data_IF_969353214424
#
_entry.id   IF_969353214424
#
_cell.length_a   1.000
_cell.length_b   1.000
_cell.length_c   1.000
_cell.angle_alpha   90.00
_cell.angle_beta   90.00
_cell.angle_gamma   90.00
#
_symmetry.space_group_name_H-M   'P 1'
#
loop_
_entity.id
_entity.type
_entity.pdbx_description
1 polymer ?
#
# COMPACT_ATOMS: atom_id res chain seq x y z
N UNK A 1 -9.22 12.11 -7.65
CA UNK A 1 -10.08 11.65 -6.61
C UNK A 1 -8.53 10.49 -6.10
N UNK A 2 -8.85 9.38 -5.28
CA UNK A 2 -8.03 8.59 -5.40
C UNK A 2 -7.85 7.67 -6.59
N UNK A 3 -6.61 7.29 -6.79
CA UNK A 3 -6.48 6.33 -8.18
C UNK A 3 -5.79 5.11 -7.65
N UNK A 4 -5.00 5.02 -6.71
CA UNK A 4 -4.78 3.92 -6.42
C UNK A 4 -4.74 2.87 -5.16
N UNK A 5 -5.13 1.72 -5.71
CA UNK A 5 -6.21 0.51 -4.49
C UNK A 5 -5.00 -0.46 -4.42
N UNK A 6 -5.65 -1.00 -3.11
CA UNK A 6 -4.62 -2.21 -2.60
C UNK A 6 -5.73 -3.52 -2.16
N UNK A 7 -6.17 -4.33 -3.05
CA UNK A 7 -7.09 -5.31 -2.42
C UNK A 7 -6.12 -6.23 -1.73
N UNK A 8 -6.91 -7.06 -0.39
CA UNK A 8 -5.82 -7.89 0.19
C UNK A 8 -6.38 -9.09 0.07
N UNK A 9 -5.53 -10.21 -0.57
CA UNK A 9 -5.57 -11.38 -0.93
C UNK A 9 -5.68 -12.11 0.89
N UNK A 10 -6.73 -12.06 1.46
CA UNK A 10 -6.89 -12.59 2.77
C UNK A 10 -8.21 -13.85 2.43
N UNK A 11 -8.96 -13.56 1.43
CA UNK A 11 -10.20 -14.33 1.85
C UNK A 11 -10.25 -15.49 0.54
N UNK A 12 -11.00 -16.58 0.49
CA UNK A 12 -10.96 -17.66 -0.27
C UNK A 12 -11.56 -16.78 -1.76
N UNK A 13 -11.01 -17.51 -2.80
CA UNK A 13 -11.38 -16.58 -4.11
C UNK A 13 -10.86 -15.61 -4.01
N UNK A 14 -10.02 -14.74 -3.73
CA UNK A 14 -9.62 -13.83 -4.14
C UNK A 14 -9.25 -13.19 -5.02
N UNK A 15 -8.55 -14.22 -5.54
CA UNK A 15 -7.56 -13.89 -6.87
C UNK A 15 -8.49 -13.41 -8.00
N UNK A 16 -10.26 -14.23 -7.94
CA UNK A 16 -11.05 -13.90 -8.85
C UNK A 16 -12.04 -13.18 -8.98
N UNK A 17 -12.21 -12.28 -7.60
CA UNK A 17 -12.39 -10.94 -7.82
C UNK A 17 -11.29 -9.73 -7.86
N UNK A 18 -10.73 -10.16 -7.76
CA UNK A 18 -9.05 -9.38 -8.25
C UNK A 18 -9.40 -9.27 -10.05
N UNK A 19 -9.23 -9.94 -10.62
CA UNK A 19 -9.58 -10.70 -11.87
C UNK A 19 -10.38 -9.71 -12.61
N UNK A 20 -11.84 -10.01 -11.83
CA UNK A 20 -13.37 -8.94 -12.45
C UNK A 20 -12.44 -7.52 -12.06
N UNK A 21 -12.05 -7.22 -10.81
CA UNK A 21 -11.60 -5.69 -10.66
C UNK A 21 -10.97 -4.79 -11.61
N UNK A 22 -9.63 -5.91 -12.18
CA UNK A 22 -8.91 -5.81 -13.37
C UNK A 22 -9.70 -5.55 -14.39
N UNK A 23 -10.93 -6.80 -15.04
CA UNK A 23 -10.72 -6.17 -15.90
C UNK A 23 -12.16 -5.21 -16.37
N UNK A 24 -12.81 -4.56 -15.16
CA UNK A 24 -13.56 -3.46 -14.97
C UNK A 24 -12.65 -2.03 -15.07
N UNK A 25 -11.78 -2.31 -14.32
CA UNK A 25 -10.67 -1.11 -14.31
C UNK A 25 -10.26 -0.78 -15.22
N UNK A 26 -9.65 -1.24 -15.99
CA UNK A 26 -8.88 -1.45 -17.48
C UNK A 26 -10.56 -0.63 -18.45
N UNK A 27 -11.80 -1.28 -18.65
CA UNK A 27 -12.57 -0.55 -19.30
C UNK A 27 -12.74 1.12 -19.17
N UNK A 28 -13.54 1.03 -17.63
CA UNK A 28 -14.20 2.15 -16.86
C UNK A 28 -13.45 3.38 -16.17
N UNK A 29 -11.97 2.85 -15.89
CA UNK A 29 -10.82 3.64 -14.93
C UNK A 29 -9.68 3.19 -15.27
N UNK A 30 -9.25 3.73 -16.81
CA UNK A 30 -7.85 3.73 -16.84
C UNK A 30 -6.42 3.49 -16.82
N UNK A 31 -6.91 5.20 -15.94
CA UNK A 31 -5.99 6.02 -14.79
C UNK A 31 -5.92 5.22 -13.86
N UNK A 32 -6.67 4.13 -12.82
CA UNK A 32 -6.68 3.68 -11.85
C UNK A 32 -5.68 2.26 -11.40
N UNK A 33 -4.33 2.60 -10.39
CA UNK A 33 -3.77 1.72 -10.26
C UNK A 33 -4.00 0.64 -9.47
N UNK A 34 -4.07 -0.61 -9.70
CA UNK A 34 -4.63 -1.55 -8.77
C UNK A 34 -3.73 -2.73 -8.76
N UNK A 35 -3.93 -2.57 -7.35
CA UNK A 35 -2.31 -3.57 -6.80
C UNK A 35 -3.20 -4.73 -6.08
N UNK A 36 -1.94 -5.49 -5.52
CA UNK A 36 -2.81 -6.70 -4.21
C UNK A 36 -1.78 -6.80 -3.32
N UNK A 37 -1.84 -6.79 -1.95
CA UNK A 37 -1.79 -6.57 -0.36
C UNK A 37 -1.77 -8.43 -0.16
N UNK A 38 -0.92 -8.37 0.77
CA UNK A 38 -1.11 -9.73 1.92
C UNK A 38 -0.29 -10.85 0.66
N UNK A 39 0.37 -10.35 0.40
CA UNK A 39 0.94 -11.91 -0.64
C UNK A 39 2.29 -11.77 0.17
N UNK A 40 3.05 -13.35 0.21
CA UNK A 40 3.67 -14.29 1.40
C UNK A 40 4.52 -14.99 0.81
N UNK A 41 4.38 -15.45 -0.37
CA UNK A 41 4.91 -16.44 -1.35
C UNK A 41 5.12 -15.65 -2.79
N UNK A 42 5.94 -16.32 -3.54
CA UNK A 42 6.28 -15.83 -4.84
C UNK A 42 5.12 -16.66 -6.47
N UNK A 43 4.83 -17.45 -5.68
CA UNK A 43 3.74 -18.86 -6.38
C UNK A 43 2.56 -17.69 -6.46
N UNK A 44 2.01 -17.33 -4.99
CA UNK A 44 0.82 -16.20 -5.24
C UNK A 44 1.19 -14.98 -5.72
N UNK A 45 2.33 -14.34 -5.88
CA UNK A 45 2.71 -13.18 -6.33
C UNK A 45 2.48 -13.47 -8.44
N UNK A 46 3.08 -14.61 -8.35
CA UNK A 46 2.90 -14.22 -9.65
C UNK A 46 1.35 -14.83 -10.52
N UNK A 47 0.76 -15.43 -9.54
CA UNK A 47 -0.69 -15.77 -9.83
C UNK A 47 -1.06 -14.44 -10.17
N UNK A 48 -1.31 -13.14 -9.16
CA UNK A 48 -1.57 -11.98 -9.41
C UNK A 48 -1.10 -11.25 -11.01
N UNK A 49 0.00 -11.18 -10.65
CA UNK A 49 0.90 -10.77 -11.80
C UNK A 49 0.32 -11.13 -13.09
N UNK A 50 -0.03 -12.22 -12.96
CA UNK A 50 -0.86 -13.14 -14.25
C UNK A 50 -2.14 -12.19 -14.64
N UNK A 51 -2.73 -11.95 -13.33
CA UNK A 51 -4.18 -11.13 -13.56
C UNK A 51 -3.81 -10.03 -13.79
N UNK A 52 -3.04 -9.46 -13.69
CA UNK A 52 -2.74 -7.91 -14.05
C UNK A 52 -2.33 -6.61 -12.82
N UNK A 53 -1.76 -7.19 -12.08
CA UNK A 53 -1.82 -6.60 -11.05
C UNK A 53 -0.75 -5.51 -11.52
N UNK A 54 -1.00 -4.06 -10.58
CA UNK A 54 0.21 -3.13 -11.25
C UNK A 54 1.05 -3.00 -10.23
N UNK A 55 0.63 -3.17 -8.86
CA UNK A 55 1.73 -3.49 -7.74
C UNK A 55 1.80 -4.18 -6.61
N UNK A 56 2.74 -5.38 -6.00
CA UNK A 56 2.66 -6.39 -5.40
C UNK A 56 2.91 -5.76 -3.95
N UNK A 57 2.29 -5.98 -2.71
CA UNK A 57 2.59 -5.61 -1.28
C UNK A 57 2.13 -7.10 -0.47
N UNK A 58 3.32 -6.66 0.45
CA UNK A 58 3.90 -7.96 1.22
C UNK A 58 3.80 -7.32 2.92
N UNK A 59 3.10 -8.30 4.14
CA UNK A 59 2.82 -7.74 4.83
C UNK A 59 4.82 -7.72 5.91
N UNK A 60 5.72 -8.71 4.79
CA UNK A 60 7.07 -8.91 5.24
C UNK A 60 8.07 -8.71 4.06
N UNK A 61 9.03 -8.29 3.76
CA UNK A 61 9.86 -8.80 2.79
C UNK A 61 10.26 -10.13 2.25
N UNK A 62 9.99 -10.32 0.95
CA UNK A 62 10.46 -11.87 0.63
C UNK A 62 11.42 -11.75 -0.70
N UNK A 63 12.62 -12.80 -0.71
CA UNK A 63 13.87 -12.08 -1.76
C UNK A 63 13.14 -12.94 -2.76
N UNK A 64 12.30 -13.65 -3.10
CA UNK A 64 11.87 -14.09 -4.32
C UNK A 64 10.74 -13.98 -4.85
N UNK A 65 9.67 -13.27 -3.64
CA UNK A 65 8.88 -12.45 -4.42
C UNK A 65 9.22 -11.04 -5.32
N UNK A 66 10.35 -10.26 -4.77
CA UNK A 66 11.21 -9.23 -5.06
C UNK A 66 11.36 -10.18 -6.63
N UNK A 67 12.45 -10.98 -6.76
CA UNK A 67 12.71 -11.69 -8.02
C UNK A 67 11.77 -11.86 -9.09
N UNK A 68 10.19 -12.17 -8.59
CA UNK A 68 9.34 -13.11 -9.23
C UNK A 68 8.96 -11.47 -10.45
N UNK A 69 8.93 -10.12 -9.03
CA UNK A 69 8.25 -8.66 -9.83
C UNK A 69 9.13 -8.21 -10.49
N UNK A 70 10.54 -8.46 -10.43
CA UNK A 70 11.66 -7.53 -11.37
C UNK A 70 11.22 -8.11 -12.41
N UNK A 71 11.06 -10.11 -12.61
CA UNK A 71 11.18 -10.39 -13.84
C UNK A 71 10.43 -9.94 -14.76
N UNK A 72 9.31 -9.46 -14.20
CA UNK A 72 7.59 -8.91 -14.92
C UNK A 72 7.90 -7.28 -14.64
N UNK A 73 9.08 -6.26 -13.99
CA UNK A 73 9.06 -5.06 -14.29
C UNK A 73 7.62 -4.21 -13.29
N UNK A 74 6.98 -5.20 -12.25
CA UNK A 74 6.09 -4.67 -11.13
C UNK A 74 6.92 -4.56 -9.78
N UNK A 75 5.93 -3.03 -9.57
CA UNK A 75 6.87 -2.85 -8.29
C UNK A 75 6.54 -3.74 -6.85
N UNK A 76 7.10 -4.31 -6.30
CA UNK A 76 6.80 -4.68 -5.00
C UNK A 76 6.86 -3.94 -3.76
N UNK A 77 6.27 -3.78 -2.95
CA UNK A 77 6.25 -2.80 -1.81
C UNK A 77 6.63 -3.51 -0.34
N UNK A 78 7.13 -3.93 -0.31
CA UNK A 78 7.26 -5.15 1.40
C UNK A 78 7.14 -4.29 2.28
N UNK A 79 6.78 -4.94 3.26
CA UNK A 79 6.84 -4.78 4.84
C UNK A 79 8.01 -4.74 5.28
N UNK A 80 8.58 -3.73 6.25
CA UNK A 80 9.66 -2.98 6.80
C UNK A 80 9.51 -3.18 8.45
N UNK A 81 10.06 -3.52 9.09
CA UNK A 81 9.99 -2.72 10.28
C UNK A 81 11.23 -2.25 11.54
N UNK A 82 12.71 -2.74 10.06
CA UNK A 82 14.19 -2.68 10.63
C UNK A 82 15.00 -1.94 9.48
N UNK A 83 16.18 -1.19 10.39
CA UNK A 83 17.03 -0.71 9.22
C UNK A 83 17.31 -2.13 8.21
N UNK A 84 17.80 -2.93 8.86
CA UNK A 84 18.22 -4.55 8.02
C UNK A 84 17.32 -4.83 7.27
N UNK A 85 16.09 -5.08 7.52
CA UNK A 85 15.00 -5.39 6.49
C UNK A 85 14.75 -4.02 5.35
N UNK A 86 14.42 -3.07 5.52
CA UNK A 86 15.03 -2.18 4.54
C UNK A 86 15.90 -1.52 3.30
N UNK A 87 17.14 -1.97 4.12
CA UNK A 87 18.41 -1.96 3.41
C UNK A 87 18.37 -3.42 2.52
N UNK A 88 18.30 -4.75 3.18
CA UNK A 88 17.84 -5.47 2.50
C UNK A 88 16.70 -5.34 1.30
N UNK A 89 15.45 -4.98 1.37
CA UNK A 89 14.68 -4.57 0.59
C UNK A 89 15.26 -3.90 -0.29
N UNK A 90 15.74 -2.86 -0.84
CA UNK A 90 16.72 -2.03 -1.66
C UNK A 90 17.87 -2.21 -2.22
N UNK A 91 18.13 -3.67 -1.64
CA UNK A 91 19.20 -4.06 -2.25
C UNK A 91 18.98 -5.04 -3.17
N UNK A 92 17.27 -5.43 -2.75
CA UNK A 92 16.68 -6.50 -4.33
C UNK A 92 16.38 -5.26 -5.26
N UNK A 93 16.51 -4.18 -5.49
CA UNK A 93 15.48 -3.29 -6.52
C UNK A 93 14.54 -2.93 -5.71
N UNK A 94 13.80 -2.63 -4.41
CA UNK A 94 12.92 -2.51 -4.10
C UNK A 94 13.02 -0.68 -3.70
N UNK A 95 11.81 0.07 -4.97
CA UNK A 95 12.10 1.19 -4.93
C UNK A 95 11.39 2.26 -3.56
N UNK A 96 9.98 1.12 -3.03
CA UNK A 96 9.48 1.83 -2.45
C UNK A 96 9.14 0.71 -1.12
N UNK A 97 9.70 1.51 -0.15
CA UNK A 97 9.04 0.21 1.43
C UNK A 97 7.75 0.45 2.32
N UNK A 98 7.26 -0.69 2.59
CA UNK A 98 6.27 -0.33 3.18
C UNK A 98 6.36 -0.62 4.50
N UNK A 99 6.60 0.84 5.57
CA UNK A 99 6.85 0.77 7.10
C UNK A 99 5.21 -0.15 7.50
N UNK A 100 5.44 -1.16 8.16
CA UNK A 100 4.49 -1.89 8.86
C UNK A 100 4.79 -2.70 9.90
N UNK A 101 4.00 -2.75 11.27
CA UNK A 101 2.92 -1.80 11.79
C UNK A 101 3.48 -0.31 11.76
N UNK A 102 2.68 0.58 10.89
CA UNK A 102 3.07 1.91 11.68
C UNK A 102 2.74 1.92 12.73
N UNK A 103 1.42 1.82 13.38
CA UNK A 103 0.81 2.49 14.76
C UNK A 103 1.95 1.73 15.88
N UNK A 104 2.63 0.60 15.64
CA UNK A 104 3.86 0.46 16.91
C UNK A 104 4.97 0.81 16.37
N UNK A 105 5.63 1.13 15.40
CA UNK A 105 7.17 2.03 14.63
C UNK A 105 6.84 3.53 14.73
N UNK A 106 5.57 4.09 14.72
CA UNK A 106 5.44 5.40 14.92
C UNK A 106 6.10 6.25 14.30
N UNK A 107 5.84 7.55 14.08
CA UNK A 107 6.34 8.65 12.97
C UNK A 107 8.06 8.57 13.45
N UNK A 108 8.10 8.65 14.53
CA UNK A 108 9.49 8.92 15.43
C UNK A 108 10.68 7.74 14.74
N UNK A 109 10.69 6.62 14.25
CA UNK A 109 11.01 5.65 13.44
C UNK A 109 11.24 6.08 12.22
N UNK A 110 10.41 7.03 11.20
CA UNK A 110 10.31 7.39 9.68
C UNK A 110 11.33 8.63 9.92
N UNK A 111 11.20 9.51 11.06
CA UNK A 111 12.03 10.52 10.95
C UNK A 111 13.90 10.31 11.57
N UNK A 112 13.60 8.86 11.87
CA UNK A 112 15.03 8.77 12.61
C UNK A 112 15.37 7.64 11.26
N UNK A 113 14.76 6.95 10.60
CA UNK A 113 15.40 6.25 9.41
C UNK A 113 15.94 7.15 8.14
N UNK A 114 14.73 8.45 7.80
CA UNK A 114 15.68 9.36 7.40
C UNK A 114 16.56 10.21 7.46
N UNK A 115 16.94 9.92 8.44
CA UNK A 115 18.67 10.81 8.89
C UNK A 115 19.62 10.43 8.13
N UNK A 116 19.92 8.93 8.29
CA UNK A 116 21.05 7.99 7.62
C UNK A 116 20.55 7.47 6.08
N UNK A 117 19.31 7.72 5.55
CA UNK A 117 19.19 7.08 4.47
C UNK A 117 17.84 8.01 4.25
N UNK A 118 17.82 9.06 3.60
CA UNK A 118 17.25 10.13 2.86
C UNK A 118 16.53 10.33 1.73
N UNK A 119 17.57 8.95 0.90
CA UNK A 119 16.35 8.58 -0.20
C UNK A 119 15.84 7.40 -0.09
N UNK A 120 15.65 6.84 0.94
CA UNK A 120 14.49 5.50 1.12
C UNK A 120 13.16 6.43 0.75
N UNK A 121 12.17 5.75 0.86
CA UNK A 121 10.92 5.84 -0.31
C UNK A 121 9.82 5.21 0.61
N UNK A 122 9.14 5.95 1.44
CA UNK A 122 8.48 4.97 2.92
C UNK A 122 7.27 5.44 2.20
N UNK A 123 6.34 4.18 2.49
CA UNK A 123 4.82 3.99 2.34
C UNK A 123 4.74 3.70 3.94
N UNK A 124 3.99 4.99 4.38
CA UNK A 124 3.28 4.00 6.23
C UNK A 124 1.85 3.33 6.51
N UNK A 125 1.73 2.54 6.71
CA UNK A 125 0.55 1.44 6.82
C UNK A 125 0.60 0.91 8.29
N UNK A 126 -0.68 1.18 9.07
CA UNK A 126 -1.28 1.01 9.81
C UNK A 126 -1.18 1.89 10.64
N UNK A 127 -2.44 2.52 11.67
CA UNK A 127 -2.73 3.55 12.23
C UNK A 127 -2.66 5.03 11.80
N UNK A 128 -2.72 4.85 10.74
CA UNK A 128 -2.91 5.60 9.52
C UNK A 128 -4.54 6.51 9.55
N UNK A 129 -4.78 7.56 10.17
CA UNK A 129 -6.35 8.09 9.96
C UNK A 129 -6.54 9.01 8.93
N UNK A 130 -7.98 9.20 8.46
CA UNK A 130 -7.68 10.17 7.36
C UNK A 130 -8.10 11.46 8.19
N UNK A 131 -7.32 12.10 8.88
CA UNK A 131 -7.16 13.18 9.57
C UNK A 131 -6.23 13.99 9.30
N UNK A 132 -6.30 15.76 9.62
CA UNK A 132 -5.28 16.66 9.43
C UNK A 132 -4.19 16.32 10.36
N UNK A 133 -4.49 16.28 11.59
CA UNK A 133 -3.47 15.72 12.52
C UNK A 133 -2.31 14.46 12.02
N UNK A 134 -3.38 13.15 12.05
CA UNK A 134 -2.45 11.87 11.25
C UNK A 134 -1.88 12.19 10.29
N UNK A 135 -2.58 12.88 9.46
CA UNK A 135 -1.39 12.85 8.11
C UNK A 135 0.02 14.02 8.25
N UNK A 136 -0.77 14.98 8.75
CA UNK A 136 0.50 16.24 8.93
C UNK A 136 1.61 15.37 9.76
N UNK A 137 1.20 14.58 11.00
CA UNK A 137 2.26 13.85 11.06
C UNK A 137 3.39 12.38 11.10
N UNK A 138 2.81 11.96 10.11
CA UNK A 138 3.03 11.08 9.10
C UNK A 138 3.81 11.68 8.20
N UNK A 139 3.86 12.85 7.51
CA UNK A 139 4.50 13.68 6.40
C UNK A 139 5.14 14.68 6.58
N UNK A 140 4.63 15.12 8.26
CA UNK A 140 5.97 15.86 8.77
C UNK A 140 7.08 14.96 9.14
N UNK A 141 6.87 13.88 9.50
CA UNK A 141 7.84 12.80 10.08
C UNK A 141 8.78 12.19 8.56
N UNK A 142 8.32 12.34 7.93
CA UNK A 142 9.11 12.26 6.44
C UNK A 142 8.47 11.27 5.79
N UNK A 143 7.27 10.70 5.69
CA UNK A 143 6.47 9.80 5.34
C UNK A 143 6.21 10.14 3.50
N UNK A 144 6.94 9.39 2.87
CA UNK A 144 6.11 9.93 1.37
C UNK A 144 5.04 9.04 0.72
N UNK A 145 4.40 8.74 1.65
CA UNK A 145 3.00 8.41 0.99
C UNK A 145 2.16 7.54 2.47
N UNK A 146 1.34 7.40 2.19
CA UNK A 146 0.32 6.38 3.56
C UNK A 146 -0.56 5.52 2.97
N UNK A 147 -1.02 4.83 3.19
CA UNK A 147 -1.97 3.66 3.00
C UNK A 147 -3.13 3.78 4.01
N UNK A 148 -3.94 4.21 3.96
CA UNK A 148 -5.77 4.05 4.77
C UNK A 148 -6.38 3.07 4.20
N UNK A 149 -6.73 2.05 5.30
CA UNK A 149 -7.26 0.65 4.95
C UNK A 149 -8.71 1.29 5.67
N UNK A 150 -8.89 0.26 6.85
CA UNK A 150 -10.35 0.43 7.07
C UNK A 150 -10.80 1.78 7.64
N UNK A 151 -9.96 2.86 8.22
CA UNK A 151 -9.84 4.26 8.97
C UNK A 151 -10.97 4.73 7.93
N UNK A 152 -10.83 4.78 6.54
CA UNK A 152 -11.26 5.13 5.29
C UNK A 152 -12.05 4.86 4.66
N UNK A 153 -12.35 3.43 4.59
CA UNK A 153 -13.21 2.65 4.03
C UNK A 153 -14.20 1.68 5.49
N UNK A 154 -14.61 2.24 6.13
CA UNK A 154 -15.03 1.71 7.20
C UNK A 154 -16.40 0.74 7.05
N UNK A 155 -16.66 -0.02 8.11
CA UNK A 155 -17.77 -1.26 7.58
C UNK A 155 -19.37 -0.53 7.95
N UNK A 156 -19.38 0.67 8.68
CA UNK A 156 -20.34 1.32 8.92
C UNK A 156 -20.55 1.67 7.26
N UNK A 157 -20.06 2.58 6.82
CA UNK A 157 -19.92 3.32 5.22
C UNK A 157 -20.18 2.39 4.20
N UNK A 158 -19.71 1.40 4.27
CA UNK A 158 -19.93 -0.20 3.20
C UNK A 158 -21.07 -0.58 3.30
N UNK A 159 -21.47 -1.21 4.88
CA UNK A 159 -23.11 -1.81 4.86
C UNK A 159 -24.28 -0.87 4.81
N UNK A 160 -23.91 0.93 4.95
CA UNK A 160 -24.95 1.96 4.46
C UNK A 160 -25.02 1.67 2.91
N UNK A 161 -23.56 1.86 2.17
CA UNK A 161 -23.59 2.37 1.09
C UNK A 161 -23.80 3.61 1.00
N UNK A 162 -23.06 4.33 1.99
CA UNK A 162 -23.16 5.94 2.15
C UNK A 162 -21.94 6.32 1.30
N UNK A 163 -22.22 6.49 0.00
CA UNK A 163 -20.95 6.91 -1.30
C UNK A 163 -21.42 8.33 -1.16
N UNK A 164 -22.26 8.95 -0.63
CA UNK A 164 -21.39 10.88 -0.30
C UNK A 164 -20.52 11.03 1.03
N UNK A 165 -20.59 10.20 2.06
CA UNK A 165 -20.22 10.32 3.22
C UNK A 165 -18.47 9.59 3.09
N UNK A 166 -17.99 8.58 1.93
CA UNK A 166 -17.03 8.42 1.29
C UNK A 166 -16.29 9.23 0.61
N UNK A 167 -17.40 9.86 -0.07
CA UNK A 167 -16.88 10.93 -0.93
C UNK A 167 -16.36 12.15 -0.74
N UNK A 168 -17.03 12.81 0.62
CA UNK A 168 -16.53 13.99 1.48
C UNK A 168 -15.27 13.50 2.05
N UNK A 169 -15.07 12.34 2.42
CA UNK A 169 -13.98 11.76 3.52
C UNK A 169 -12.59 11.79 2.45
N UNK A 170 -12.79 11.12 1.20
CA UNK A 170 -11.92 11.17 0.70
C UNK A 170 -11.31 12.58 -0.38
N UNK A 171 -12.17 13.45 -0.26
CA UNK A 171 -12.17 14.78 -0.67
C UNK A 171 -11.39 15.48 0.86
N UNK A 172 -11.40 15.55 1.69
CA UNK A 172 -10.80 15.76 2.80
C UNK A 172 -9.42 15.39 3.32
N UNK A 173 -9.48 13.84 2.96
CA UNK A 173 -7.99 13.53 3.14
C UNK A 173 -7.17 13.87 2.21
N UNK A 174 -7.73 13.85 0.39
CA UNK A 174 -7.11 14.61 -0.06
C UNK A 174 -6.55 16.12 -0.28
N UNK A 175 -7.22 16.74 0.09
CA UNK A 175 -6.91 18.42 0.45
C UNK A 175 -5.72 18.34 2.06
N UNK A 176 -5.85 17.24 2.68
CA UNK A 176 -4.96 17.55 3.97
C UNK A 176 -3.41 16.86 3.23
N UNK A 177 -3.21 15.88 2.34
CA UNK A 177 -2.25 15.41 1.30
C UNK A 177 -1.33 16.17 0.18
N UNK A 178 -2.09 17.04 -0.28
CA UNK A 178 -1.78 17.82 -1.43
C UNK A 178 -1.66 19.60 -1.39
#
# INVERSE_FOLDING_TARGET
GIRVFELTNRGDFAHELFAELVKTTRTDYPDLILGVGTIIDPATAALYLQLGANFIVSPSFDADVAKVCNLRKIGYLPGCATLTEISTAESWGVEIIKLFPGDTLGPSFVKALKAPMPWTTVLVTGGVEPTEESLSTWFGAGADAVGIGSRLLTPEILQKKDWEALEHRVKNALALAC
#
